data_IF_101330777996
#
_entry.id   IF_101330777996
#
_cell.length_a   1.000
_cell.length_b   1.000
_cell.length_c   1.000
_cell.angle_alpha   90.00
_cell.angle_beta   90.00
_cell.angle_gamma   90.00
#
_symmetry.space_group_name_H-M   'P 1'
#
loop_
_entity.id
_entity.type
_entity.pdbx_description
1 polymer ?
#
# COMPACT_ATOMS: atom_id res chain seq x y z
N UNK A 1 -1.10 50.77 -57.62
CA UNK A 1 -0.68 50.65 -56.54
C UNK A 1 -1.52 50.84 -55.76
N UNK A 2 -2.24 49.64 -55.05
CA UNK A 2 -2.77 49.99 -53.70
C UNK A 2 -1.52 49.47 -52.45
N UNK A 3 -1.58 50.12 -50.98
CA UNK A 3 -0.92 50.02 -50.37
C UNK A 3 -1.77 49.08 -49.60
N UNK A 4 -1.21 47.97 -48.95
CA UNK A 4 -1.80 46.93 -48.35
C UNK A 4 -1.32 47.56 -46.34
N UNK A 5 -1.82 48.27 -45.67
CA UNK A 5 -1.84 48.06 -44.67
C UNK A 5 -2.14 46.65 -43.74
N UNK A 6 -1.23 46.66 -43.21
CA UNK A 6 -1.06 45.25 -42.70
C UNK A 6 -1.39 46.05 -40.61
N UNK A 7 -2.09 45.67 -40.46
CA UNK A 7 -2.78 45.85 -38.90
C UNK A 7 -1.95 44.15 -38.18
N UNK A 8 -1.38 44.96 -37.33
CA UNK A 8 -0.49 44.07 -36.31
C UNK A 8 -1.28 44.37 -35.31
N UNK A 9 -2.14 43.16 -34.98
CA UNK A 9 -3.02 42.73 -33.93
C UNK A 9 -1.85 42.44 -32.48
N UNK A 10 -1.83 43.34 -31.60
CA UNK A 10 -0.87 43.08 -30.70
C UNK A 10 -1.73 42.58 -29.37
N UNK A 11 -2.28 41.13 -29.48
CA UNK A 11 -2.78 40.53 -28.49
C UNK A 11 -1.47 40.99 -27.13
N UNK A 12 -2.21 41.75 -26.29
CA UNK A 12 -1.85 41.88 -24.88
C UNK A 12 -2.18 40.75 -24.25
N UNK A 13 -1.83 39.37 -23.82
CA UNK A 13 -2.27 38.98 -22.91
C UNK A 13 -2.32 39.62 -21.64
N UNK A 14 -2.75 40.32 -20.53
CA UNK A 14 -3.09 40.45 -19.44
C UNK A 14 -2.96 38.80 -18.64
N UNK A 15 -1.41 38.26 -18.25
CA UNK A 15 -1.25 37.51 -17.24
C UNK A 15 -2.07 38.11 -16.10
N UNK A 16 -3.51 37.63 -15.82
CA UNK A 16 -3.77 38.13 -14.41
C UNK A 16 -3.53 36.65 -13.72
N UNK A 17 -2.26 37.72 -13.21
CA UNK A 17 -1.95 37.03 -12.11
C UNK A 17 -2.84 36.67 -10.99
N UNK A 18 -3.48 35.28 -11.11
CA UNK A 18 -4.77 35.10 -10.19
C UNK A 18 -3.51 34.45 -8.59
N UNK A 19 -3.67 35.35 -7.58
CA UNK A 19 -3.24 35.73 -6.27
C UNK A 19 -3.84 34.23 -6.01
N UNK A 20 -2.83 32.99 -5.45
CA UNK A 20 -3.65 32.18 -5.15
C UNK A 20 -3.96 32.80 -3.78
N UNK A 21 -5.61 32.57 -3.87
CA UNK A 21 -6.16 33.51 -2.51
C UNK A 21 -6.29 32.08 -1.65
N UNK A 22 -5.81 32.05 -0.74
CA UNK A 22 -5.86 30.80 0.48
C UNK A 22 -7.30 31.02 1.42
N UNK A 23 -7.65 30.18 1.88
CA UNK A 23 -9.19 29.96 1.78
C UNK A 23 -8.63 29.61 3.84
N UNK A 24 -8.90 30.18 4.31
CA UNK A 24 -9.34 30.24 6.31
C UNK A 24 -10.54 29.77 6.28
N UNK A 25 -10.52 28.90 6.62
CA UNK A 25 -11.93 27.51 7.98
C UNK A 25 -11.20 27.72 9.30
N UNK A 26 -12.45 28.76 9.94
CA UNK A 26 -12.18 28.63 11.21
C UNK A 26 -11.78 30.54 11.59
N UNK A 27 -11.39 30.85 12.85
CA UNK A 27 -11.20 31.99 13.13
C UNK A 27 -9.56 31.90 13.42
N UNK A 28 -9.07 33.30 13.03
CA UNK A 28 -7.66 33.28 12.74
C UNK A 28 -6.74 33.52 14.64
N UNK A 29 -7.93 34.14 15.44
CA UNK A 29 -7.54 33.55 16.53
C UNK A 29 -7.32 32.44 18.05
N UNK A 30 -7.95 31.33 17.10
CA UNK A 30 -8.30 30.08 17.16
C UNK A 30 -9.37 29.89 18.62
N UNK A 31 -10.51 31.00 18.13
CA UNK A 31 -11.54 30.41 18.96
C UNK A 31 -12.96 29.74 18.43
N UNK A 32 -12.78 29.28 17.53
CA UNK A 32 -13.64 28.54 16.31
C UNK A 32 -14.34 27.40 17.28
N UNK A 33 -15.91 27.71 17.43
CA UNK A 33 -16.25 27.01 18.00
C UNK A 33 -16.78 25.49 17.34
N UNK A 34 -16.85 24.47 18.17
CA UNK A 34 -17.22 23.14 17.47
C UNK A 34 -17.95 23.07 16.77
N UNK A 35 -18.15 22.46 15.35
CA UNK A 35 -18.73 22.35 14.13
C UNK A 35 -19.66 23.27 13.98
N UNK A 36 -18.78 24.45 13.50
CA UNK A 36 -19.62 26.27 13.35
C UNK A 36 -18.37 26.74 12.18
N UNK A 37 -17.21 26.08 11.38
CA UNK A 37 -16.49 26.63 10.58
C UNK A 37 -15.95 25.36 9.44
N UNK A 38 -16.40 24.97 8.65
CA UNK A 38 -15.84 24.15 7.50
C UNK A 38 -15.67 24.78 6.34
N UNK A 39 -14.73 24.04 5.61
CA UNK A 39 -14.12 24.31 4.07
C UNK A 39 -15.45 24.22 3.05
N UNK A 40 -15.71 24.17 1.70
CA UNK A 40 -16.15 23.87 0.84
C UNK A 40 -16.10 22.47 0.76
N UNK A 41 -16.71 22.08 0.47
CA UNK A 41 -17.05 20.43 -0.09
C UNK A 41 -16.20 19.97 -1.45
N UNK A 42 -15.59 18.95 -1.17
CA UNK A 42 -14.83 18.19 -2.50
C UNK A 42 -15.64 16.72 -2.49
N UNK A 43 -15.93 17.16 -4.21
CA UNK A 43 -16.69 16.39 -4.58
C UNK A 43 -15.69 15.25 -5.28
N UNK A 44 -15.46 13.99 -4.88
CA UNK A 44 -14.95 12.79 -4.89
C UNK A 44 -16.20 11.52 -5.97
N UNK A 45 -15.63 11.71 -6.99
CA UNK A 45 -16.15 10.57 -8.06
C UNK A 45 -15.75 8.83 -7.59
N UNK A 46 -16.03 7.80 -7.51
CA UNK A 46 -15.39 6.62 -7.89
C UNK A 46 -13.79 6.48 -8.52
N UNK A 47 -13.02 6.13 -7.74
CA UNK A 47 -11.47 5.96 -7.89
C UNK A 47 -10.84 7.17 -8.23
N UNK A 48 -11.51 8.45 -7.63
CA UNK A 48 -10.74 9.37 -7.72
C UNK A 48 -9.84 9.85 -6.48
N UNK A 49 -9.00 10.74 -6.55
CA UNK A 49 -8.06 11.00 -5.59
C UNK A 49 -8.25 12.61 -5.05
N UNK A 50 -8.14 13.25 -3.92
CA UNK A 50 -8.47 13.99 -3.58
C UNK A 50 -7.08 14.69 -3.21
N UNK A 51 -6.19 15.72 -3.17
CA UNK A 51 -5.19 16.20 -2.49
C UNK A 51 -5.43 18.01 -1.81
N UNK A 52 -5.20 17.92 -0.84
CA UNK A 52 -5.19 19.48 0.03
C UNK A 52 -3.81 19.30 0.25
N UNK A 53 -3.07 20.91 0.58
CA UNK A 53 -2.42 21.49 1.17
C UNK A 53 -2.28 22.38 2.51
N UNK A 54 -2.80 22.61 3.58
CA UNK A 54 -3.32 23.13 4.18
C UNK A 54 -2.31 23.66 5.82
N UNK A 55 -2.00 24.87 6.01
CA UNK A 55 -1.48 25.04 7.52
C UNK A 55 -2.55 24.88 8.34
N UNK A 56 -2.39 24.02 9.99
CA UNK A 56 -3.28 23.97 10.98
C UNK A 56 -2.08 24.77 12.21
N UNK A 57 -3.05 25.50 12.28
CA UNK A 57 -3.38 26.55 13.72
C UNK A 57 -4.37 25.86 15.05
N UNK A 58 -3.58 25.89 16.31
CA UNK A 58 -4.54 25.65 16.89
C UNK A 58 -4.22 26.37 18.40
N UNK A 59 -5.04 26.25 19.58
CA UNK A 59 -4.65 26.84 21.19
C UNK A 59 -3.55 26.71 21.51
N UNK A 60 -3.60 25.06 21.18
CA UNK A 60 -2.72 24.02 22.07
C UNK A 60 -3.30 23.18 23.54
N UNK A 61 -4.38 23.88 23.34
CA UNK A 61 -5.06 23.59 25.11
C UNK A 61 -5.31 21.87 25.19
N UNK A 62 -5.89 21.33 23.84
CA UNK A 62 -6.27 19.77 23.87
C UNK A 62 -5.64 19.61 22.34
N UNK A 63 -5.23 17.85 22.37
CA UNK A 63 -4.98 17.12 20.99
C UNK A 63 -5.93 17.20 20.29
N UNK A 64 -7.55 17.31 20.53
CA UNK A 64 -8.39 17.40 19.15
C UNK A 64 -8.43 18.45 18.94
N UNK A 65 -7.75 19.94 19.09
CA UNK A 65 -7.70 21.39 18.94
C UNK A 65 -7.49 21.60 17.30
N UNK A 66 -7.33 20.74 16.79
CA UNK A 66 -7.02 20.52 15.16
C UNK A 66 -7.59 20.44 14.31
N UNK A 67 -7.40 20.05 13.07
CA UNK A 67 -8.30 19.64 11.91
C UNK A 67 -8.80 18.37 12.38
N UNK A 68 -9.99 18.34 11.66
CA UNK A 68 -10.95 16.91 11.16
C UNK A 68 -10.81 16.88 9.71
N UNK A 69 -10.90 15.49 9.19
CA UNK A 69 -10.95 15.31 8.08
C UNK A 69 -12.68 14.77 7.61
N UNK A 70 -13.84 15.32 7.46
CA UNK A 70 -14.99 14.46 7.56
C UNK A 70 -15.26 13.81 5.57
N UNK A 71 -15.64 12.32 6.04
CA UNK A 71 -16.15 11.87 4.64
C UNK A 71 -17.31 11.59 4.82
N UNK A 72 -18.08 11.92 3.56
CA UNK A 72 -19.71 11.84 3.81
C UNK A 72 -20.71 11.16 2.51
N UNK A 73 -21.93 11.24 2.54
CA UNK A 73 -22.25 10.95 1.43
C UNK A 73 -22.22 12.46 0.21
N UNK A 74 -22.97 12.02 -0.87
CA UNK A 74 -23.24 13.14 -1.62
C UNK A 74 -24.22 14.10 -1.46
N UNK A 75 -24.85 14.19 -0.03
CA UNK A 75 -25.69 15.01 0.67
C UNK A 75 -25.11 16.43 1.01
N UNK A 76 -26.11 17.09 1.45
CA UNK A 76 -25.29 18.53 2.08
C UNK A 76 -26.16 18.35 3.34
N UNK A 77 -25.46 19.18 4.12
CA UNK A 77 -25.49 18.95 5.79
C UNK A 77 -26.77 19.41 6.15
N UNK A 78 -27.55 18.68 6.95
CA UNK A 78 -29.04 18.54 6.95
C UNK A 78 -30.18 18.50 6.24
N UNK A 79 -29.98 18.26 4.99
CA UNK A 79 -30.42 16.55 4.25
C UNK A 79 -30.87 15.39 4.82
N UNK A 80 -31.67 14.77 4.72
CA UNK A 80 -32.57 13.54 4.90
C UNK A 80 -31.44 12.30 4.21
N UNK A 81 -30.71 13.10 3.76
CA UNK A 81 -29.69 11.83 3.05
C UNK A 81 -28.51 11.88 3.28
N UNK A 82 -28.25 12.75 4.09
CA UNK A 82 -27.12 13.01 4.89
C UNK A 82 -26.01 12.23 5.89
N UNK A 83 -25.22 11.61 5.36
CA UNK A 83 -24.56 10.50 6.53
C UNK A 83 -23.15 10.89 6.70
N UNK A 84 -22.37 10.96 7.78
CA UNK A 84 -20.84 11.11 7.65
C UNK A 84 -20.40 9.51 7.83
N UNK A 85 -19.81 9.57 6.50
CA UNK A 85 -19.04 8.16 6.92
C UNK A 85 -17.88 7.61 7.88
N UNK A 86 -17.20 8.92 7.77
CA UNK A 86 -15.79 9.21 8.31
C UNK A 86 -15.92 10.63 8.91
N UNK A 87 -15.54 10.62 10.50
CA UNK A 87 -14.99 11.94 11.10
C UNK A 87 -13.37 11.57 11.75
N UNK A 88 -12.48 11.83 11.34
CA UNK A 88 -11.05 11.85 11.35
C UNK A 88 -10.55 12.72 12.18
N UNK A 89 -9.79 13.00 12.99
CA UNK A 89 -9.42 13.68 13.53
C UNK A 89 -7.75 13.48 13.78
N UNK A 90 -6.99 14.64 13.77
CA UNK A 90 -5.66 14.63 13.24
C UNK A 90 -4.72 13.81 14.88
N UNK A 91 -5.34 13.92 15.80
CA UNK A 91 -4.78 12.88 17.19
C UNK A 91 -5.71 11.85 16.45
N UNK A 92 -5.51 10.95 15.82
CA UNK A 92 -6.31 9.94 15.29
C UNK A 92 -7.05 9.18 15.55
N UNK A 93 -8.20 10.25 16.41
CA UNK A 93 -9.49 9.50 16.77
C UNK A 93 -10.42 10.21 16.08
N UNK A 94 -11.46 9.95 16.53
CA UNK A 94 -12.73 10.45 15.24
C UNK A 94 -14.24 9.26 15.89
N UNK A 95 -15.22 9.87 15.17
CA UNK A 95 -16.60 8.87 15.40
C UNK A 95 -17.15 8.68 13.87
N UNK A 96 -18.56 8.18 13.80
CA UNK A 96 -19.19 7.62 13.18
C UNK A 96 -18.57 6.36 12.31
N UNK A 97 -18.99 5.70 11.82
CA UNK A 97 -18.78 4.66 11.10
C UNK A 97 -17.31 4.30 11.00
N UNK A 98 -16.33 5.10 11.33
CA UNK A 98 -14.72 4.78 10.77
C UNK A 98 -13.81 4.56 12.11
N UNK A 99 -14.23 5.26 13.13
CA UNK A 99 -13.69 4.65 14.69
C UNK A 99 -14.45 3.86 15.61
N UNK A 100 -15.38 3.65 15.66
CA UNK A 100 -16.06 3.09 16.33
C UNK A 100 -16.68 1.68 15.80
N UNK A 101 -15.43 0.82 15.77
CA UNK A 101 -15.61 -0.67 15.20
C UNK A 101 -16.35 -1.22 16.19
N UNK A 102 -16.80 -1.00 17.18
CA UNK A 102 -18.16 -1.89 17.81
C UNK A 102 -19.16 -1.53 16.99
N UNK A 103 -19.21 -0.38 16.73
CA UNK A 103 -20.73 -0.07 16.11
C UNK A 103 -20.86 -0.48 14.48
N UNK A 104 -19.59 -0.91 13.55
CA UNK A 104 -19.56 -0.82 12.45
C UNK A 104 -18.07 -1.82 11.95
N UNK A 105 -17.73 -2.27 12.57
CA UNK A 105 -16.21 -3.19 12.91
C UNK A 105 -16.26 -3.66 11.33
N UNK A 106 -17.28 -4.20 10.28
CA UNK A 106 -16.91 -4.85 9.21
C UNK A 106 -16.81 -3.45 7.90
N UNK A 107 -16.68 -2.57 8.69
CA UNK A 107 -16.62 -1.13 7.46
C UNK A 107 -15.21 -0.72 7.76
N UNK A 108 -14.80 -0.98 8.88
CA UNK A 108 -12.91 -0.30 9.52
C UNK A 108 -12.23 -1.14 8.94
N UNK A 109 -10.83 -0.69 8.45
CA UNK A 109 -9.89 -1.63 7.25
C UNK A 109 -8.91 -1.20 8.51
N UNK A 110 -8.39 -0.62 8.81
CA UNK A 110 -6.82 -0.06 8.87
C UNK A 110 -6.74 1.28 9.78
N UNK A 111 -5.83 1.35 11.00
CA UNK A 111 -5.24 3.00 11.33
C UNK A 111 -4.25 2.68 11.80
N UNK A 112 -3.30 3.63 11.48
CA UNK A 112 -1.82 3.79 11.73
C UNK A 112 -1.35 4.92 11.77
N UNK A 113 -0.24 5.53 12.60
CA UNK A 113 0.26 6.78 12.25
C UNK A 113 1.85 6.43 13.32
N UNK A 114 2.40 7.86 12.99
CA UNK A 114 4.02 7.39 13.65
C UNK A 114 4.34 8.40 14.60
N UNK A 115 4.03 8.71 15.52
CA UNK A 115 3.60 10.20 16.34
C UNK A 115 4.52 9.35 17.59
N UNK A 116 4.35 7.92 17.79
CA UNK A 116 5.01 7.71 18.97
C UNK A 116 5.04 8.50 19.97
N UNK A 117 6.64 8.48 20.70
CA UNK A 117 6.55 9.15 21.69
C UNK A 117 6.54 10.42 21.75
N UNK A 118 6.69 10.96 20.25
CA UNK A 118 6.39 12.22 20.12
C UNK A 118 5.01 13.16 20.14
N UNK A 119 3.96 12.07 20.30
CA UNK A 119 2.57 12.24 20.23
C UNK A 119 2.09 12.86 22.07
N UNK A 120 3.73 12.45 22.75
CA UNK A 120 3.07 13.74 23.98
C UNK A 120 3.54 15.03 23.82
N UNK A 121 3.68 15.50 23.12
CA UNK A 121 3.87 16.82 22.68
C UNK A 121 3.33 17.30 20.87
N UNK A 122 1.86 16.76 20.74
CA UNK A 122 1.28 16.32 19.85
C UNK A 122 0.59 18.19 19.27
N UNK A 123 0.42 18.59 20.44
CA UNK A 123 -0.11 20.15 20.35
C UNK A 123 0.91 21.33 19.96
N UNK A 124 1.65 21.17 20.42
CA UNK A 124 2.78 21.87 19.55
C UNK A 124 3.24 21.63 18.03
N UNK A 125 3.45 20.29 18.05
CA UNK A 125 3.99 19.52 16.84
C UNK A 125 2.69 20.35 15.57
N UNK A 126 1.14 20.08 16.39
CA UNK A 126 0.32 20.14 15.49
C UNK A 126 0.25 22.17 14.83
N UNK A 127 0.54 22.50 15.84
CA UNK A 127 0.25 24.58 15.81
C UNK A 127 0.96 24.86 14.83
N UNK A 128 0.47 25.20 13.52
CA UNK A 128 1.62 26.30 12.52
C UNK A 128 2.31 24.91 11.65
N UNK A 129 1.88 23.60 11.62
CA UNK A 129 1.86 22.16 10.96
C UNK A 129 1.77 22.54 9.39
N UNK A 130 2.43 22.13 8.61
CA UNK A 130 2.12 21.72 7.17
C UNK A 130 1.80 20.35 6.72
N UNK A 131 0.25 20.47 6.08
CA UNK A 131 -0.63 19.03 6.59
C UNK A 131 -0.43 18.76 4.43
N UNK A 132 0.17 18.11 4.49
CA UNK A 132 -0.55 17.27 2.62
C UNK A 132 -1.33 16.17 3.23
N UNK A 133 -2.77 16.34 2.90
CA UNK A 133 -3.98 15.78 3.24
C UNK A 133 -4.90 14.99 1.96
N UNK A 134 -4.19 14.00 1.72
CA UNK A 134 -4.50 12.38 0.40
C UNK A 134 -6.15 11.90 0.92
N UNK A 135 -7.31 12.30 0.05
CA UNK A 135 -8.61 11.72 0.42
C UNK A 135 -8.84 10.50 -0.70
N UNK A 136 -7.54 9.39 -0.99
CA UNK A 136 -7.66 8.18 -1.72
C UNK A 136 -9.10 7.99 -1.72
N UNK A 137 -9.36 7.27 -3.25
CA UNK A 137 -10.73 6.21 -3.39
C UNK A 137 -10.11 5.17 -4.13
N UNK A 138 -10.49 3.61 -3.72
CA UNK A 138 -10.48 2.90 -5.09
C UNK A 138 -11.58 1.82 -4.23
N UNK A 139 -12.59 1.93 -5.38
CA UNK A 139 -13.73 1.37 -4.95
C UNK A 139 -14.79 1.82 -4.27
N UNK A 140 -15.25 0.80 -2.93
CA UNK A 140 -15.45 1.46 -1.79
C UNK A 140 -15.06 1.69 -0.96
N UNK A 141 -13.42 1.61 -0.56
CA UNK A 141 -12.76 1.70 0.52
C UNK A 141 -12.13 3.47 0.09
N UNK A 142 -11.78 4.01 1.26
CA UNK A 142 -11.52 5.06 1.19
C UNK A 142 -10.22 5.15 2.43
N UNK A 143 -9.36 5.54 1.83
CA UNK A 143 -8.37 5.87 2.72
C UNK A 143 -7.69 7.32 2.76
N UNK A 144 -7.40 7.84 4.46
CA UNK A 144 -7.19 9.12 4.85
C UNK A 144 -5.29 9.50 5.10
N UNK A 145 -4.77 9.89 4.48
CA UNK A 145 -3.48 10.03 4.37
C UNK A 145 -2.98 11.16 4.69
N UNK A 146 -2.37 11.85 5.77
CA UNK A 146 -2.00 12.97 6.58
C UNK A 146 -0.44 12.87 6.39
N UNK A 147 0.43 13.68 5.40
CA UNK A 147 1.23 14.06 5.38
C UNK A 147 1.90 15.34 6.34
N UNK A 148 2.52 15.15 7.29
CA UNK A 148 2.29 16.42 8.56
C UNK A 148 3.95 16.95 8.36
N UNK A 149 4.28 18.25 8.65
CA UNK A 149 5.61 18.70 8.74
C UNK A 149 5.47 19.70 9.89
N UNK A 150 5.75 19.58 11.38
CA UNK A 150 5.72 20.84 12.50
C UNK A 150 6.66 21.92 11.62
N UNK A 151 6.14 23.03 12.50
CA UNK A 151 6.84 24.25 12.57
C UNK A 151 8.66 24.03 12.09
N UNK A 152 9.27 22.63 13.31
CA UNK A 152 10.47 22.40 13.38
C UNK A 152 11.25 21.40 11.97
N UNK A 153 10.45 21.04 11.07
CA UNK A 153 10.67 20.30 10.16
C UNK A 153 10.71 19.25 10.56
N UNK A 154 10.37 18.49 11.52
CA UNK A 154 9.85 16.77 11.53
C UNK A 154 8.63 16.45 11.03
N UNK A 155 9.18 15.34 10.46
CA UNK A 155 7.66 14.30 9.73
C UNK A 155 7.20 13.61 10.39
N UNK A 156 5.38 13.72 10.01
CA UNK A 156 4.95 12.51 10.93
C UNK A 156 3.71 12.21 9.77
N UNK A 157 3.65 10.91 9.74
CA UNK A 157 2.16 10.40 8.61
C UNK A 157 1.28 9.65 9.42
N UNK A 158 -0.19 10.08 9.29
CA UNK A 158 -0.97 9.23 10.07
C UNK A 158 -1.68 8.34 8.77
N UNK A 159 -1.90 7.23 9.05
CA UNK A 159 -3.27 6.89 7.66
C UNK A 159 -4.23 6.01 8.59
N UNK A 160 -5.79 6.03 7.61
CA UNK A 160 -6.80 5.47 8.39
C UNK A 160 -7.83 4.97 6.99
N UNK A 161 -7.98 4.09 7.11
CA UNK A 161 -8.86 3.35 5.96
C UNK A 161 -9.98 2.39 6.61
N UNK A 162 -11.35 2.83 5.09
CA UNK A 162 -12.39 2.31 5.56
C UNK A 162 -13.26 2.07 4.31
N UNK A 163 -14.43 1.11 4.17
CA UNK A 163 -15.61 1.41 3.15
C UNK A 163 -15.93 2.34 3.37
N UNK A 164 -16.96 3.17 2.34
CA UNK A 164 -17.67 4.21 1.92
C UNK A 164 -18.73 3.96 1.21
N UNK A 165 -19.58 3.39 1.74
CA UNK A 165 -20.74 2.88 0.72
C UNK A 165 -20.73 1.79 -0.39
N UNK A 166 -20.94 1.68 -1.40
CA UNK A 166 -21.06 0.47 -2.03
C UNK A 166 -20.04 0.81 -3.57
N UNK A 167 -19.25 2.23 -3.48
CA UNK A 167 -18.27 2.03 -4.40
C UNK A 167 -18.71 2.45 -5.67
N UNK A 168 -20.23 3.25 -6.16
CA UNK A 168 -20.52 3.41 -7.00
C UNK A 168 -20.76 5.21 -6.97
N UNK A 169 -21.42 5.49 -5.53
CA UNK A 169 -22.16 6.57 -5.35
C UNK A 169 -20.46 7.75 -5.21
N UNK A 170 -20.63 8.58 -5.88
CA UNK A 170 -20.04 10.12 -4.98
C UNK A 170 -20.23 10.22 -3.87
N UNK A 171 -18.97 10.58 -3.49
CA UNK A 171 -18.78 11.30 -1.67
C UNK A 171 -18.38 12.69 -1.88
N UNK A 172 -18.19 13.27 -0.92
CA UNK A 172 -17.63 14.65 -0.68
C UNK A 172 -17.28 14.40 1.01
N UNK A 173 -15.95 15.14 0.79
CA UNK A 173 -15.01 15.31 1.58
C UNK A 173 -14.85 16.84 2.16
N UNK A 174 -14.47 17.61 3.28
CA UNK A 174 -14.40 18.25 3.68
C UNK A 174 -13.78 18.56 4.85
N UNK A 175 -12.93 19.86 5.13
CA UNK A 175 -12.43 19.89 6.37
C UNK A 175 -13.03 20.84 7.38
N UNK A 176 -13.06 20.81 9.00
CA UNK A 176 -13.73 21.82 9.98
C UNK A 176 -12.45 21.37 11.14
N UNK A 177 -12.87 22.62 12.18
CA UNK A 177 -11.82 22.36 12.94
C UNK A 177 -12.06 22.72 14.32
N UNK A 178 -12.10 22.63 15.28
CA UNK A 178 -12.04 23.55 16.65
C UNK A 178 -11.09 23.92 17.53
N UNK A 179 -11.64 25.37 18.06
CA UNK A 179 -10.25 25.84 19.24
C UNK A 179 -9.09 26.50 18.11
N UNK A 180 -9.40 26.63 16.90
CA UNK A 180 -8.26 26.56 15.80
C UNK A 180 -8.50 26.89 14.48
N UNK A 181 -7.86 27.21 13.63
CA UNK A 181 -8.27 27.55 11.88
C UNK A 181 -7.14 27.04 10.99
N UNK A 182 -7.44 26.83 10.14
CA UNK A 182 -6.81 26.07 8.78
C UNK A 182 -6.33 27.40 7.67
N UNK A 183 -5.34 27.54 7.07
CA UNK A 183 -5.23 28.07 6.02
C UNK A 183 -4.80 26.88 4.81
N UNK A 184 -6.00 26.98 4.30
CA UNK A 184 -5.96 26.09 2.81
C UNK A 184 -5.29 26.93 1.36
N UNK A 185 -3.99 26.13 1.32
CA UNK A 185 -3.81 26.58 -0.25
C UNK A 185 -4.59 25.96 -1.50
N UNK A 186 -5.64 26.65 -1.78
CA UNK A 186 -6.26 26.40 -2.96
C UNK A 186 -5.70 26.42 -4.28
N UNK A 187 -4.46 26.26 -4.71
CA UNK A 187 -3.66 26.38 -5.60
C UNK A 187 -2.94 24.74 -5.80
N UNK A 188 -3.02 24.10 -4.46
CA UNK A 188 -2.23 22.99 -4.16
C UNK A 188 -3.51 21.81 -4.00
N UNK A 189 -4.87 22.30 -4.10
CA UNK A 189 -6.11 21.84 -4.20
C UNK A 189 -6.26 20.76 -5.22
N UNK A 190 -6.18 19.68 -5.46
CA UNK A 190 -6.06 18.70 -6.83
C UNK A 190 -7.28 17.35 -6.81
N UNK A 191 -8.37 17.26 -7.63
CA UNK A 191 -8.65 16.29 -8.29
C UNK A 191 -8.48 15.33 -8.99
N UNK A 192 -7.99 14.38 -8.88
CA UNK A 192 -7.60 13.32 -9.99
C UNK A 192 -8.10 12.12 -10.00
N UNK A 193 -8.27 11.35 -11.24
CA UNK A 193 -8.36 9.90 -11.16
C UNK A 193 -6.98 9.03 -10.62
N UNK A 194 -7.44 8.29 -9.93
CA UNK A 194 -6.72 7.55 -8.45
C UNK A 194 -5.98 6.21 -9.98
N UNK A 195 -4.43 6.42 -9.46
CA UNK A 195 -3.36 5.71 -10.25
C UNK A 195 -4.05 4.38 -9.28
N UNK A 196 -4.57 3.38 -9.68
CA UNK A 196 -4.99 2.24 -9.54
C UNK A 196 -4.01 1.06 -9.68
N UNK A 197 -3.79 0.66 -8.36
CA UNK A 197 -2.79 -0.34 -8.66
C UNK A 197 -3.13 -1.66 -9.64
N UNK A 198 -1.73 -2.24 -9.99
CA UNK A 198 -2.05 -3.36 -11.18
C UNK A 198 -2.91 -4.92 -9.74
N UNK A 199 -3.41 -5.30 -10.73
CA UNK A 199 -3.78 -6.90 -10.42
C UNK A 199 -3.37 -7.98 -11.40
N UNK A 200 -2.64 -7.74 -12.10
CA UNK A 200 -1.94 -8.48 -13.28
C UNK A 200 -0.99 -9.23 -12.50
N UNK A 201 -1.68 -10.27 -11.91
CA UNK A 201 -0.92 -11.54 -11.06
C UNK A 201 -1.69 -12.01 -9.89
N UNK A 202 -1.09 -12.47 -8.60
CA UNK A 202 -1.85 -12.89 -7.30
C UNK A 202 -1.46 -11.27 -6.57
N UNK A 203 -2.46 -11.33 -5.98
CA UNK A 203 -2.30 -9.87 -5.42
C UNK A 203 -2.99 -10.86 -3.64
N UNK A 204 -2.09 -10.04 -2.75
CA UNK A 204 -1.70 -10.55 -1.30
C UNK A 204 -2.28 -9.13 -0.87
N UNK A 205 -3.16 -9.05 0.04
CA UNK A 205 -4.13 -7.96 0.83
C UNK A 205 -4.48 -7.02 0.51
N UNK A 206 -4.83 -6.15 0.79
CA UNK A 206 -6.14 -5.31 0.49
C UNK A 206 -5.06 -3.17 -0.68
N UNK A 207 -5.63 -3.47 -1.66
CA UNK A 207 -5.19 -2.46 -3.09
C UNK A 207 -5.29 -1.21 -2.24
N UNK A 208 -5.96 -0.97 -1.30
CA UNK A 208 -5.23 0.37 -0.61
C UNK A 208 -4.20 0.43 0.49
N UNK A 209 -3.86 -0.53 0.59
CA UNK A 209 -2.21 -0.71 1.61
C UNK A 209 -3.25 -0.74 3.12
N UNK A 210 -4.63 -1.11 3.42
CA UNK A 210 -4.75 -1.26 4.54
C UNK A 210 -4.80 -2.46 5.10
N UNK A 211 -4.14 -3.51 4.86
CA UNK A 211 -4.14 -4.74 5.31
C UNK A 211 -3.66 -5.06 6.53
N UNK A 212 -4.22 -5.39 7.31
CA UNK A 212 -4.40 -5.63 8.60
C UNK A 212 -2.58 -6.83 8.96
N UNK A 213 -2.34 -6.68 10.21
CA UNK A 213 -1.54 -8.07 10.74
C UNK A 213 -2.36 -9.18 10.77
N UNK A 214 -1.64 -10.07 9.89
CA UNK A 214 -1.64 -11.74 9.97
C UNK A 214 -2.89 -11.82 9.12
N UNK A 215 -3.37 -11.51 8.49
CA UNK A 215 -4.65 -11.16 7.71
C UNK A 215 -4.43 -12.25 5.80
N UNK A 216 -3.63 -11.65 5.29
CA UNK A 216 -3.82 -11.91 4.04
C UNK A 216 -2.13 -13.12 3.81
N UNK A 217 -2.37 -13.73 3.23
CA UNK A 217 -1.26 -14.44 2.87
C UNK A 217 -1.02 -14.62 1.36
N UNK A 218 -0.04 -15.53 0.89
CA UNK A 218 0.27 -16.05 -0.42
C UNK A 218 0.02 -17.66 -0.51
N UNK A 219 -0.27 -18.34 -0.90
CA UNK A 219 -0.38 -19.68 -1.04
C UNK A 219 1.32 -20.26 -0.59
N UNK A 220 1.09 -21.26 -0.30
CA UNK A 220 2.48 -21.94 0.08
C UNK A 220 3.49 -22.12 -0.95
N UNK A 221 4.65 -21.88 -0.56
CA UNK A 221 5.53 -22.49 -1.67
C UNK A 221 6.32 -24.16 -0.96
N UNK A 222 6.16 -25.15 -1.34
CA UNK A 222 6.94 -26.20 -0.90
C UNK A 222 8.18 -26.64 -1.62
N UNK A 223 8.97 -26.58 -0.48
CA UNK A 223 10.24 -26.64 -0.95
C UNK A 223 11.14 -28.11 -0.26
N UNK A 224 11.32 -28.50 -0.98
CA UNK A 224 12.29 -30.33 -0.63
C UNK A 224 13.74 -30.32 -0.28
N UNK A 225 14.08 -31.37 0.36
CA UNK A 225 15.43 -31.08 0.81
C UNK A 225 16.53 -31.00 -0.56
N UNK A 226 17.57 -29.80 -0.49
CA UNK A 226 18.19 -29.39 -1.69
C UNK A 226 17.38 -28.66 -2.85
N UNK A 227 16.83 -28.15 -2.40
CA UNK A 227 15.46 -27.07 -3.65
C UNK A 227 15.94 -25.41 -3.57
N UNK A 228 15.97 -24.88 -4.23
CA UNK A 228 15.65 -23.55 -4.66
C UNK A 228 13.97 -22.90 -5.20
N UNK A 229 13.75 -22.47 -4.34
CA UNK A 229 12.08 -21.39 -4.98
C UNK A 229 12.48 -19.99 -4.99
N UNK A 230 12.17 -19.66 -5.84
CA UNK A 230 12.20 -18.33 -6.04
C UNK A 230 10.38 -17.42 -6.28
N UNK A 231 10.42 -16.38 -5.79
CA UNK A 231 9.09 -15.87 -5.54
C UNK A 231 9.41 -14.29 -6.44
N UNK A 232 8.54 -14.23 -6.83
CA UNK A 232 8.91 -12.38 -7.56
C UNK A 232 7.61 -11.51 -7.52
N UNK A 233 7.74 -10.72 -6.66
CA UNK A 233 6.77 -9.47 -6.35
C UNK A 233 6.70 -8.01 -6.17
N UNK A 234 5.61 -7.59 -6.15
CA UNK A 234 6.14 -5.65 -6.39
C UNK A 234 5.48 -5.64 -4.83
N UNK A 235 5.72 -4.97 -3.84
CA UNK A 235 5.57 -3.89 -2.75
C UNK A 235 5.33 -3.23 -2.61
N UNK A 236 4.28 -2.83 -2.31
CA UNK A 236 3.37 -1.90 -2.06
C UNK A 236 3.58 -0.97 -0.38
N UNK A 237 2.95 -0.06 0.08
CA UNK A 237 3.22 0.20 1.46
C UNK A 237 2.35 1.18 1.67
N UNK A 238 1.64 1.68 2.75
CA UNK A 238 1.14 2.81 3.27
C UNK A 238 2.18 3.86 4.10
N UNK A 239 3.60 3.48 4.02
CA UNK A 239 4.52 4.15 4.14
C UNK A 239 4.95 5.26 6.05
N UNK A 240 4.33 4.35 6.73
CA UNK A 240 3.48 4.71 8.03
C UNK A 240 5.01 4.37 8.93
N UNK A 241 4.88 3.26 8.93
CA UNK A 241 6.16 2.24 9.90
C UNK A 241 7.18 2.01 8.80
N UNK A 242 8.08 1.24 9.16
CA UNK A 242 9.61 0.62 8.69
C UNK A 242 8.59 -0.97 8.23
N UNK A 243 7.46 -1.14 9.32
CA UNK A 243 7.29 -2.83 9.60
C UNK A 243 5.84 -3.27 8.04
N UNK A 244 5.99 -1.84 7.92
CA UNK A 244 4.85 -1.94 6.50
C UNK A 244 4.97 -2.41 5.43
N UNK A 245 5.44 -3.47 4.69
CA UNK A 245 6.24 -4.13 3.93
C UNK A 245 6.00 -5.69 3.82
N UNK A 246 6.25 -6.28 3.08
CA UNK A 246 6.71 -7.89 3.02
C UNK A 246 7.16 -8.43 3.85
N UNK A 247 6.63 -9.66 4.40
CA UNK A 247 6.91 -10.65 5.05
C UNK A 247 7.54 -11.82 4.62
N UNK A 248 8.27 -12.66 5.09
CA UNK A 248 8.77 -14.10 4.31
C UNK A 248 8.22 -15.12 5.64
N UNK A 249 7.60 -15.41 5.79
CA UNK A 249 7.52 -17.17 6.83
C UNK A 249 7.99 -18.64 6.50
N UNK A 250 9.00 -19.35 7.08
CA UNK A 250 9.40 -20.38 6.32
C UNK A 250 9.04 -21.02 8.07
N UNK A 251 8.44 -22.38 7.40
CA UNK A 251 7.20 -23.51 8.13
C UNK A 251 7.78 -24.55 8.44
N UNK A 252 7.72 -25.71 8.84
CA UNK A 252 7.29 -27.06 8.62
C UNK A 252 6.27 -27.28 7.94
N UNK A 253 6.47 -28.27 7.18
CA UNK A 253 5.22 -28.68 5.88
C UNK A 253 4.21 -29.23 6.53
N UNK A 254 3.46 -27.94 7.18
CA UNK A 254 1.48 -27.92 8.05
C UNK A 254 1.03 -26.92 7.94
N UNK A 255 -0.12 -27.46 8.20
CA UNK A 255 -1.10 -25.33 7.89
C UNK A 255 -0.66 -24.73 8.78
N UNK A 256 -0.57 -23.26 8.54
CA UNK A 256 -0.47 -22.30 10.00
C UNK A 256 -1.35 -22.68 10.83
N UNK A 257 -1.07 -22.56 11.84
CA UNK A 257 -1.93 -22.75 13.24
C UNK A 257 -1.48 -24.18 13.93
N UNK A 258 -0.74 -24.85 13.11
CA UNK A 258 -0.56 -26.39 13.62
C UNK A 258 1.50 -26.79 12.90
N UNK A 259 2.07 -25.41 12.13
CA UNK A 259 3.24 -26.09 12.00
C UNK A 259 4.43 -25.01 12.96
N UNK A 260 5.63 -25.64 12.83
CA UNK A 260 6.47 -25.09 13.43
C UNK A 260 6.48 -23.60 12.31
N UNK A 261 7.09 -22.52 13.37
CA UNK A 261 7.47 -21.19 12.79
C UNK A 261 8.99 -21.35 12.85
N UNK A 262 10.33 -21.52 12.09
CA UNK A 262 11.29 -21.84 11.81
C UNK A 262 11.75 -20.15 12.17
N UNK A 263 11.37 -19.72 11.15
CA UNK A 263 11.53 -18.01 11.01
C UNK A 263 10.54 -17.22 10.00
N UNK A 264 10.30 -16.35 10.53
CA UNK A 264 9.65 -14.90 10.33
C UNK A 264 10.54 -13.81 9.66
N UNK A 265 10.94 -13.74 8.47
CA UNK A 265 11.56 -12.62 8.24
C UNK A 265 10.72 -11.40 7.92
N UNK A 266 10.95 -9.80 8.38
CA UNK A 266 10.35 -8.99 7.89
C UNK A 266 11.34 -8.07 7.15
N UNK A 267 10.96 -7.42 6.50
CA UNK A 267 11.23 -6.19 5.41
C UNK A 267 12.16 -4.88 5.87
N UNK A 268 12.28 -4.99 6.99
CA UNK A 268 12.96 -3.92 8.02
C UNK A 268 14.18 -4.49 8.75
N UNK A 269 14.81 -5.04 8.26
CA UNK A 269 16.17 -5.81 8.93
C UNK A 269 15.62 -6.70 10.51
N UNK A 270 14.37 -6.83 10.85
CA UNK A 270 13.67 -7.62 11.77
C UNK A 270 13.54 -9.15 11.43
N UNK A 271 13.56 -9.81 12.41
CA UNK A 271 12.54 -11.51 12.58
C UNK A 271 12.48 -11.87 13.86
N UNK A 272 11.90 -13.05 13.86
CA UNK A 272 11.65 -13.82 14.60
C UNK A 272 11.26 -15.26 14.43
N UNK A 273 10.98 -16.12 15.33
CA UNK A 273 10.86 -17.64 15.16
C UNK A 273 11.63 -18.70 15.88
N UNK A 274 11.43 -19.80 15.37
CA UNK A 274 12.21 -21.18 16.67
C UNK A 274 13.58 -20.90 16.72
N UNK A 275 14.10 -20.54 15.40
CA UNK A 275 15.60 -20.79 15.03
C UNK A 275 16.65 -19.29 14.40
N UNK A 276 15.28 -18.39 14.30
CA UNK A 276 16.08 -17.26 13.59
C UNK A 276 16.80 -16.75 14.84
N UNK A 277 18.34 -16.15 14.17
CA UNK A 277 19.48 -15.56 14.58
C UNK A 277 19.50 -14.54 13.98
N UNK A 278 18.98 -13.12 14.73
CA UNK A 278 19.50 -11.74 14.14
C UNK A 278 20.98 -11.79 13.59
N UNK A 279 21.92 -12.98 14.48
CA UNK A 279 23.07 -12.03 13.93
C UNK A 279 23.28 -12.69 12.66
N UNK A 280 22.59 -13.76 12.14
CA UNK A 280 22.79 -14.23 10.89
C UNK A 280 21.93 -13.54 9.86
N UNK A 281 21.45 -12.74 10.47
CA UNK A 281 20.65 -11.37 9.41
C UNK A 281 21.91 -10.20 8.52
N UNK A 282 21.54 -10.27 7.58
CA UNK A 282 22.36 -8.79 7.10
C UNK A 282 21.28 -8.05 6.22
N UNK A 283 21.92 -6.69 6.05
CA UNK A 283 20.81 -6.12 4.73
C UNK A 283 21.76 -4.14 4.68
N UNK A 284 21.39 -4.11 3.55
CA UNK A 284 21.88 -3.05 3.31
C UNK A 284 21.38 -1.48 2.55
N UNK A 285 20.25 -1.77 3.93
CA UNK A 285 19.25 -0.25 3.41
C UNK A 285 19.99 0.55 3.71
N UNK A 286 19.23 2.07 3.23
CA UNK A 286 19.14 3.22 3.56
C UNK A 286 18.26 3.54 3.92
N UNK A 287 18.06 3.65 5.07
CA UNK A 287 16.76 4.00 6.32
C UNK A 287 16.34 5.65 6.62
N UNK A 288 17.14 6.27 5.63
CA UNK A 288 16.54 7.73 5.53
C UNK A 288 15.06 7.64 4.21
N UNK A 289 15.33 7.03 3.28
CA UNK A 289 14.43 6.71 2.06
C UNK A 289 13.85 5.56 2.32
N UNK A 290 14.16 4.91 2.95
CA UNK A 290 13.87 3.43 3.62
C UNK A 290 12.00 3.37 3.12
N UNK A 291 11.32 3.50 3.96
CA UNK A 291 9.52 3.59 3.74
C UNK A 291 9.46 4.68 2.45
N UNK A 292 9.75 5.35 1.20
CA UNK A 292 9.54 5.68 0.10
C UNK A 292 10.34 4.52 -0.82
N UNK A 293 11.19 3.81 -0.44
CA UNK A 293 11.95 3.03 -1.75
C UNK A 293 10.97 1.76 -1.77
N UNK A 294 10.76 1.33 -0.55
CA UNK A 294 9.86 0.00 -0.43
C UNK A 294 8.27 -0.21 -0.80
N UNK A 295 7.48 0.98 -0.45
CA UNK A 295 6.83 1.16 -1.93
C UNK A 295 6.25 1.47 -3.31
N UNK A 296 5.78 0.58 -4.08
CA UNK A 296 6.25 -0.07 -5.61
C UNK A 296 7.98 -0.62 -5.73
N UNK A 297 8.13 -1.21 -4.67
CA UNK A 297 9.84 -1.69 -4.88
C UNK A 297 9.45 -3.23 -5.77
N UNK A 298 10.07 -3.73 -6.77
CA UNK A 298 10.16 -4.84 -7.13
C UNK A 298 11.04 -5.72 -6.19
N UNK A 299 10.92 -7.24 -5.55
CA UNK A 299 11.38 -7.68 -4.90
C UNK A 299 11.18 -9.51 -5.46
N UNK A 300 12.73 -9.62 -5.40
CA UNK A 300 13.27 -11.30 -5.82
C UNK A 300 13.68 -12.09 -4.73
N UNK A 301 12.66 -12.93 -3.89
CA UNK A 301 12.43 -13.53 -2.76
C UNK A 301 13.31 -14.88 -3.48
N UNK A 302 14.68 -14.79 -2.92
CA UNK A 302 15.44 -16.38 -3.43
C UNK A 302 15.60 -17.19 -1.75
N UNK A 303 14.82 -18.59 -1.90
CA UNK A 303 14.83 -19.35 -0.72
C UNK A 303 15.80 -20.61 -1.44
N UNK A 304 16.55 -20.92 -0.68
CA UNK A 304 17.80 -22.02 -1.11
C UNK A 304 17.91 -22.94 0.30
N UNK A 305 18.06 -24.23 -0.13
CA UNK A 305 18.09 -24.95 1.29
C UNK A 305 18.86 -26.18 0.20
N UNK A 306 19.52 -26.44 1.46
CA UNK A 306 20.54 -27.34 0.94
C UNK A 306 21.01 -28.44 2.71
N UNK A 307 20.01 -29.66 2.92
CA UNK A 307 19.95 -30.27 4.07
C UNK A 307 18.80 -29.05 5.19
N UNK A 308 19.27 -29.33 5.75
CA UNK A 308 18.62 -28.31 6.99
C UNK A 308 19.09 -26.81 7.11
N UNK A 309 19.89 -26.27 6.50
CA UNK A 309 20.74 -25.16 6.03
C UNK A 309 19.19 -24.64 5.12
N UNK A 310 18.96 -23.42 5.76
CA UNK A 310 17.95 -22.40 4.35
C UNK A 310 18.24 -21.30 4.47
N UNK A 311 18.51 -20.62 3.67
CA UNK A 311 19.26 -19.77 3.68
C UNK A 311 18.17 -18.14 2.53
N UNK A 312 17.62 -17.65 2.96
CA UNK A 312 16.56 -16.85 2.57
C UNK A 312 16.95 -15.23 2.13
N UNK A 313 16.98 -15.10 0.67
CA UNK A 313 17.47 -13.83 0.26
C UNK A 313 16.54 -12.93 -0.69
N UNK A 314 16.26 -11.88 -0.21
CA UNK A 314 15.24 -10.82 -1.04
C UNK A 314 16.56 -9.70 -1.73
N UNK A 315 16.68 -9.79 -3.02
CA UNK A 315 17.02 -8.93 -4.14
C UNK A 315 15.99 -7.49 -4.11
N UNK A 316 16.06 -6.26 -3.76
CA UNK A 316 14.77 -5.35 -3.87
C UNK A 316 15.46 -4.35 -5.05
N UNK A 317 14.68 -3.95 -5.93
CA UNK A 317 14.94 -2.84 -6.53
C UNK A 317 13.60 -1.51 -6.25
N UNK A 318 14.19 -1.00 -5.41
CA UNK A 318 12.75 0.24 -5.90
C UNK A 318 12.58 0.77 -7.26
N UNK A 319 11.62 1.46 -6.91
CA UNK A 319 11.20 2.81 -8.16
C UNK A 319 12.16 3.63 -8.09
N UNK A 320 13.05 4.45 -7.54
CA UNK A 320 13.51 5.22 -7.38
C UNK A 320 15.17 4.78 -8.00
N UNK A 321 15.40 3.16 -8.14
CA UNK A 321 16.43 2.59 -8.92
C UNK A 321 17.63 2.55 -7.77
N UNK A 322 17.43 2.60 -6.91
CA UNK A 322 18.22 2.41 -5.89
C UNK A 322 17.79 0.69 -5.45
N UNK A 323 18.88 0.38 -5.03
CA UNK A 323 19.19 -1.32 -4.70
C UNK A 323 19.40 -1.86 -3.57
N UNK A 324 18.66 -2.53 -3.07
CA UNK A 324 19.27 -3.32 -1.32
C UNK A 324 18.59 -4.88 -1.55
N UNK A 325 19.46 -5.32 -0.42
CA UNK A 325 19.27 -6.73 -0.20
C UNK A 325 18.85 -7.01 0.62
N UNK A 326 18.12 -8.34 1.61
CA UNK A 326 18.22 -8.76 3.11
C UNK A 326 18.63 -10.24 2.97
N UNK A 327 19.15 -10.62 4.07
CA UNK A 327 19.48 -11.81 3.45
C UNK A 327 19.63 -12.67 5.28
N UNK A 328 19.19 -13.93 5.60
CA UNK A 328 19.12 -14.19 6.34
C UNK A 328 19.33 -16.41 6.06
N UNK A 329 20.21 -16.71 7.19
CA UNK A 329 20.40 -18.36 6.83
C UNK A 329 20.68 -18.67 8.15
N UNK A 330 19.36 -19.81 8.42
CA UNK A 330 19.09 -20.18 9.35
C UNK A 330 18.76 -21.80 9.12
N UNK A 331 18.81 -23.05 10.50
CA UNK A 331 18.37 -24.57 10.53
C UNK A 331 17.32 -25.03 10.71
N UNK A 332 16.41 -25.15 9.73
CA UNK A 332 15.11 -25.10 9.71
C UNK A 332 14.47 -26.92 9.47
N UNK A 333 14.30 -27.30 10.78
CA UNK A 333 13.75 -29.17 10.71
C UNK A 333 15.55 -30.11 10.77
N UNK A 334 14.71 -31.29 10.03
CA UNK A 334 16.18 -32.47 10.58
C UNK A 334 16.70 -32.22 8.83
N UNK A 335 16.53 -31.88 7.79
CA UNK A 335 16.70 -31.85 6.25
C UNK A 335 16.04 -32.28 5.40
N UNK A 336 15.13 -33.52 6.15
CA UNK A 336 14.70 -35.09 5.80
C UNK A 336 13.45 -34.63 5.04
N UNK A 337 12.54 -33.49 5.94
CA UNK A 337 11.21 -33.65 5.50
C UNK A 337 11.35 -32.21 4.61
N UNK A 338 10.20 -32.15 3.59
CA UNK A 338 9.74 -30.33 3.22
C UNK A 338 9.45 -29.27 3.91
N UNK A 339 9.84 -28.31 3.56
CA UNK A 339 9.38 -27.37 4.62
C UNK A 339 8.57 -25.88 3.41
N UNK A 340 7.69 -25.27 4.59
CA UNK A 340 6.73 -24.39 3.60
C UNK A 340 7.44 -23.09 3.71
N UNK A 341 7.21 -22.51 2.27
CA UNK A 341 7.31 -20.71 2.37
C UNK A 341 5.96 -20.07 1.94
N UNK A 342 5.90 -18.63 2.31
CA UNK A 342 4.60 -18.03 1.98
C UNK A 342 5.18 -16.23 2.21
N UNK A 343 4.71 -15.78 1.66
CA UNK A 343 4.80 -14.26 1.80
C UNK A 343 3.20 -13.42 2.24
N UNK A 344 3.95 -12.07 2.65
CA UNK A 344 2.09 -11.54 3.44
C UNK A 344 2.79 -10.41 4.10
N UNK A 345 2.09 -9.41 3.89
CA UNK A 345 2.03 -8.00 4.30
C UNK A 345 1.29 -7.71 5.72
N UNK A 346 1.90 -6.66 6.09
CA UNK A 346 0.68 -5.52 6.91
C UNK A 346 0.93 -4.05 6.48
N UNK A 347 -0.10 -3.02 6.51
CA UNK A 347 0.04 -2.30 5.71
C UNK A 347 0.33 -1.65 4.47
N UNK A 348 0.16 -2.73 3.55
CA UNK A 348 0.34 -2.80 2.39
C UNK A 348 -0.08 -3.93 1.93
N UNK A 349 0.26 -4.22 0.63
CA UNK A 349 -0.29 -5.14 -0.21
C UNK A 349 1.05 -5.80 -1.23
N UNK A 350 0.89 -6.73 -1.56
CA UNK A 350 2.27 -7.34 -2.39
C UNK A 350 1.75 -8.15 -3.98
N UNK A 351 1.64 -7.67 -4.92
CA UNK A 351 1.29 -8.39 -6.60
C UNK A 351 2.38 -9.51 -6.58
N UNK A 352 2.33 -10.26 -6.38
CA UNK A 352 2.82 -11.54 -6.59
C UNK A 352 2.62 -11.91 -8.49
N UNK A 353 3.81 -11.69 -9.00
CA UNK A 353 3.96 -11.92 -10.16
C UNK A 353 3.86 -13.45 -10.70
N UNK A 354 2.70 -14.10 -11.40
CA UNK A 354 2.78 -15.86 -11.82
C UNK A 354 4.32 -15.38 -12.17
N UNK A 355 4.99 -16.97 -11.58
CA UNK A 355 5.70 -17.54 -11.95
C UNK A 355 5.41 -17.90 -13.06
N UNK A 356 6.35 -17.49 -14.28
CA UNK A 356 6.27 -18.12 -15.22
C UNK A 356 7.33 -19.49 -15.39
N UNK A 357 5.94 -20.44 -14.96
CA UNK A 357 6.36 -21.41 -14.55
C UNK A 357 8.04 -21.64 -15.75
N UNK A 358 9.03 -21.04 -14.81
CA UNK A 358 10.06 -21.63 -15.63
C UNK A 358 10.07 -23.10 -15.31
N UNK A 359 10.01 -23.72 -16.24
CA UNK A 359 10.36 -25.04 -16.28
C UNK A 359 11.82 -25.24 -16.26
N UNK A 360 11.96 -25.77 -15.08
CA UNK A 360 13.35 -26.10 -14.66
C UNK A 360 14.04 -27.18 -15.53
N UNK A 361 14.92 -26.28 -16.12
CA UNK A 361 15.79 -27.17 -17.39
C UNK A 361 15.27 -28.32 -16.75
N UNK A 362 14.79 -29.57 -17.76
CA UNK A 362 15.18 -30.97 -17.72
C UNK A 362 16.45 -30.98 -17.95
N UNK A 363 17.33 -30.84 -16.82
CA UNK A 363 18.18 -32.00 -17.77
C UNK A 363 18.36 -32.94 -18.55
N UNK A 364 17.99 -32.89 -19.66
CA UNK A 364 18.21 -34.12 -20.90
C UNK A 364 19.67 -34.66 -20.74
N UNK A 365 19.24 -35.42 -19.87
CA UNK A 365 19.89 -36.53 -20.34
C UNK A 365 20.39 -37.23 -21.60
N UNK A 366 21.11 -36.83 -22.42
CA UNK A 366 21.83 -37.25 -23.74
C UNK A 366 20.89 -38.15 -23.98
N UNK A 367 19.94 -39.09 -23.90
CA UNK A 367 19.73 -40.65 -24.35
C UNK A 367 18.15 -40.42 -25.10
N UNK A 368 18.28 -40.52 -26.15
CA UNK A 368 17.22 -40.74 -27.44
C UNK A 368 16.07 -39.73 -27.87
N UNK A 369 16.92 -39.56 -28.76
CA UNK A 369 15.78 -38.50 -29.62
C UNK A 369 14.21 -39.60 -29.80
N UNK A 370 13.70 -39.84 -29.15
CA UNK A 370 12.32 -39.71 -29.44
C UNK A 370 11.21 -38.58 -28.90
N UNK A 371 10.26 -38.12 -29.60
CA UNK A 371 9.78 -36.51 -29.02
C UNK A 371 8.84 -37.16 -28.47
N UNK A 372 8.54 -36.81 -26.85
CA UNK A 372 7.71 -37.40 -26.11
C UNK A 372 6.19 -36.24 -26.52
N UNK A 373 5.38 -37.08 -26.46
CA UNK A 373 3.86 -37.11 -27.01
C UNK A 373 3.17 -36.77 -25.44
N UNK A 374 1.54 -36.09 -25.33
CA UNK A 374 0.90 -35.91 -24.04
C UNK A 374 -0.63 -35.86 -24.64
N UNK A 375 -1.35 -35.84 -24.40
CA UNK A 375 -3.34 -35.54 -24.56
C UNK A 375 -3.15 -34.37 -24.00
N UNK A 376 -4.41 -33.86 -24.10
CA UNK A 376 -4.63 -32.50 -23.59
C UNK A 376 -4.99 -32.77 -22.28
N UNK A 377 -4.66 -33.80 -21.38
CA UNK A 377 -4.80 -33.88 -19.97
C UNK A 377 -3.83 -33.60 -19.20
N UNK A 378 -2.23 -34.16 -19.98
CA UNK A 378 -1.07 -33.91 -19.88
C UNK A 378 -0.85 -35.32 -19.40
N UNK A 379 -1.41 -36.21 -19.56
CA UNK A 379 -0.53 -37.42 -19.72
C UNK A 379 0.25 -38.08 -20.98
N UNK A 380 1.36 -38.74 -21.14
CA UNK A 380 2.24 -39.12 -21.92
C UNK A 380 1.28 -40.49 -22.61
N UNK A 381 1.74 -40.16 -24.26
CA UNK A 381 1.01 -41.14 -25.10
C UNK A 381 1.70 -41.68 -25.71
N UNK A 382 1.44 -42.84 -26.48
CA UNK A 382 2.51 -43.38 -27.44
C UNK A 382 2.21 -42.98 -28.98
N UNK A 383 2.24 -43.92 -30.13
CA UNK A 383 2.18 -43.72 -31.43
C UNK A 383 0.96 -43.80 -32.09
N UNK A 384 0.22 -45.05 -31.31
CA UNK A 384 -1.23 -45.74 -31.33
C UNK A 384 -1.77 -44.55 -31.05
N UNK A 385 -2.24 -43.85 -30.18
CA UNK A 385 -2.60 -43.04 -29.69
C UNK A 385 -3.26 -41.84 -30.93
N UNK A 386 -4.86 -41.96 -30.54
CA UNK A 386 -6.04 -41.02 -31.05
C UNK A 386 -6.85 -39.77 -31.00
N UNK A 387 -6.13 -38.79 -31.56
CA UNK A 387 -6.67 -37.59 -30.72
C UNK A 387 -5.72 -36.35 -31.04
N UNK A 388 -6.16 -35.26 -29.95
CA UNK A 388 -5.49 -34.33 -29.70
C UNK A 388 -4.07 -34.18 -29.13
N UNK A 389 -2.92 -34.51 -29.81
CA UNK A 389 -1.16 -34.53 -28.91
C UNK A 389 -0.84 -33.12 -29.15
N UNK A 390 0.06 -33.15 -28.12
CA UNK A 390 0.54 -32.17 -28.02
C UNK A 390 2.46 -32.55 -28.05
N UNK A 391 3.00 -31.79 -29.04
CA UNK A 391 4.43 -32.68 -29.27
C UNK A 391 5.18 -31.25 -29.35
N UNK A 392 6.64 -31.20 -29.18
CA UNK A 392 7.04 -30.26 -28.82
C UNK A 392 6.25 -28.52 -28.95
N UNK A 393 5.97 -28.76 -28.07
CA UNK A 393 5.04 -27.57 -27.84
C UNK A 393 3.67 -27.17 -29.40
N UNK A 394 3.68 -28.27 -29.69
CA UNK A 394 2.49 -27.77 -30.71
C UNK A 394 1.32 -28.93 -31.19
N UNK A 395 0.11 -28.60 -30.81
CA UNK A 395 -1.00 -29.10 -30.99
C UNK A 395 -0.99 -30.02 -32.33
N UNK A 396 -1.13 -31.48 -32.65
CA UNK A 396 -1.34 -31.83 -33.61
C UNK A 396 -3.09 -32.98 -33.64
N UNK A 397 -3.91 -33.01 -34.53
CA UNK A 397 -4.91 -33.96 -34.68
C UNK A 397 -4.47 -35.53 -35.21
N UNK A 398 -3.84 -36.26 -34.25
CA UNK A 398 -3.96 -37.64 -35.18
C UNK A 398 -5.00 -38.64 -35.14
N UNK A 399 -5.11 -38.87 -36.32
CA UNK A 399 -6.46 -39.66 -36.69
C UNK A 399 -6.70 -41.37 -36.73
#
# INVERSE_FOLDING_TARGET
MRKLLRYALVCAMTMISTASMATTVGNEDNTTGWWSAFSDYYTIAPNQTLTLEFTNYSNKAANWFNYMTVVTTDADRGATDYSEYIVYRADCYGWQYGMNTAENPELYKYKVDNFGDAFADFTNIMDGAKVVLTVKRINESVSIIADITSTGGAKYRSFYAMNCGDGNQTIRAFLTTENGHLVIDDSKTTIADTDMPSTEGTVVGELDNATPWWTAFSDYYTIQPNETKTIEFENYSCKVQSYHNWLLGVTSDADRGSSTEYFMLRADNYGWGSVYDGANLSSNYNWDVFKDDMDDATVKMTITREGSTVTANADITAKSGNTYFEKLTAECGDGTQPIRAFVFTEGGHLLIKDAVNSISSVQQSAENNKSLRYNLAGQRVDEAYKGIIIENGKKYLVK
#
